data_IF_288746385686
#
_entry.id   IF_288746385686
#
_cell.length_a   1.000
_cell.length_b   1.000
_cell.length_c   1.000
_cell.angle_alpha   90.00
_cell.angle_beta   90.00
_cell.angle_gamma   90.00
#
_symmetry.space_group_name_H-M   'P 1'
#
loop_
_entity.id
_entity.type
_entity.pdbx_description
1 polymer ?
#
# COMPACT_ATOMS: atom_id res chain seq x y z
N UNK A 1 -18.35 -44.82 25.62
CA UNK A 1 -18.11 -44.41 24.27
C UNK A 1 -19.04 -43.93 23.27
N UNK A 2 -20.10 -44.12 22.89
CA UNK A 2 -21.11 -43.37 22.11
C UNK A 2 -21.47 -41.52 22.73
N UNK A 3 -21.47 -41.66 23.56
CA UNK A 3 -21.33 -39.80 24.04
C UNK A 3 -20.04 -39.25 23.98
N UNK A 4 -18.81 -39.65 23.87
CA UNK A 4 -17.61 -39.17 23.95
C UNK A 4 -17.44 -38.65 22.16
N UNK A 5 -17.85 -39.73 21.51
CA UNK A 5 -18.03 -39.29 20.12
C UNK A 5 -18.70 -38.07 19.73
N UNK A 6 -20.21 -38.37 19.80
CA UNK A 6 -20.89 -37.35 19.86
C UNK A 6 -20.69 -35.79 20.57
N UNK A 7 -19.72 -35.77 21.58
CA UNK A 7 -19.03 -34.47 21.92
C UNK A 7 -17.77 -34.16 20.86
N UNK A 8 -17.37 -35.11 20.58
CA UNK A 8 -16.20 -34.35 19.51
C UNK A 8 -16.51 -34.75 18.42
N UNK A 9 -17.60 -34.79 17.66
CA UNK A 9 -18.66 -33.93 16.27
C UNK A 9 -19.23 -32.44 16.71
N UNK A 10 -19.91 -32.49 17.48
CA UNK A 10 -19.70 -31.06 18.08
C UNK A 10 -19.02 -30.15 18.04
N UNK A 11 -17.98 -30.60 18.81
CA UNK A 11 -16.62 -29.60 18.52
C UNK A 11 -15.99 -29.62 17.34
N UNK A 12 -15.75 -30.09 16.50
CA UNK A 12 -15.32 -30.34 15.33
C UNK A 12 -16.41 -28.77 14.70
N UNK A 13 -18.12 -29.23 14.25
CA UNK A 13 -18.94 -28.46 13.86
C UNK A 13 -18.41 -27.67 14.89
N UNK A 14 -18.31 -27.20 15.63
CA UNK A 14 -18.79 -25.75 16.23
C UNK A 14 -17.06 -25.07 15.67
N UNK A 15 -15.88 -26.10 15.91
CA UNK A 15 -14.45 -25.36 15.33
C UNK A 15 -14.48 -24.78 14.20
N UNK A 16 -15.30 -25.73 12.91
CA UNK A 16 -15.76 -25.22 11.08
C UNK A 16 -16.59 -24.00 11.16
N UNK A 17 -17.79 -23.83 11.96
CA UNK A 17 -17.97 -22.75 12.07
C UNK A 17 -17.65 -21.14 12.73
N UNK A 18 -16.56 -21.65 13.53
CA UNK A 18 -15.77 -20.77 14.06
C UNK A 18 -14.74 -20.04 12.47
N UNK A 19 -14.07 -21.21 11.98
CA UNK A 19 -13.54 -21.08 11.19
C UNK A 19 -13.75 -20.24 9.76
N UNK A 20 -14.92 -20.62 9.31
CA UNK A 20 -16.04 -19.75 8.04
C UNK A 20 -16.24 -18.92 8.41
N UNK A 21 -16.43 -18.15 9.90
CA UNK A 21 -17.32 -17.65 9.95
C UNK A 21 -15.82 -16.26 10.12
N UNK A 22 -14.61 -16.66 11.00
CA UNK A 22 -13.29 -15.84 10.56
C UNK A 22 -12.84 -15.21 9.14
N UNK A 23 -13.20 -16.46 8.33
CA UNK A 23 -12.84 -17.03 6.47
C UNK A 23 -13.29 -15.41 6.09
N UNK A 24 -15.50 -15.43 6.68
CA UNK A 24 -15.96 -14.36 6.16
C UNK A 24 -16.01 -13.03 6.32
N UNK A 25 -15.49 -13.00 7.61
CA UNK A 25 -14.84 -11.28 8.38
C UNK A 25 -13.49 -10.89 7.63
N UNK A 26 -12.42 -11.58 7.15
CA UNK A 26 -11.68 -11.81 6.66
C UNK A 26 -11.95 -11.24 4.70
N UNK A 27 -12.62 -12.01 4.79
CA UNK A 27 -13.00 -11.65 3.06
C UNK A 27 -13.43 -10.36 2.85
N UNK A 28 -14.62 -10.16 3.86
CA UNK A 28 -15.50 -9.03 3.91
C UNK A 28 -14.67 -7.74 4.42
N UNK A 29 -13.71 -7.48 5.18
CA UNK A 29 -13.26 -6.26 5.23
C UNK A 29 -11.68 -6.28 4.52
N UNK A 30 -11.02 -7.66 3.49
CA UNK A 30 -10.36 -7.37 2.70
C UNK A 30 -10.83 -6.75 1.08
N UNK A 31 -12.29 -6.98 1.19
CA UNK A 31 -12.83 -6.42 0.08
C UNK A 31 -13.14 -4.90 -0.01
N UNK A 32 -13.35 -4.31 1.52
CA UNK A 32 -14.06 -3.32 2.00
C UNK A 32 -12.54 -2.04 1.99
N UNK A 33 -11.94 -2.83 2.56
CA UNK A 33 -10.27 -2.10 2.17
C UNK A 33 -9.66 -1.81 0.79
N UNK A 34 -10.25 -3.05 -0.08
CA UNK A 34 -9.44 -2.95 -1.90
C UNK A 34 -10.57 -2.03 -2.10
N UNK A 35 -11.76 -1.56 -1.45
CA UNK A 35 -12.23 -0.71 -2.12
C UNK A 35 -11.67 0.59 -1.87
N UNK A 36 -11.46 0.95 -0.75
CA UNK A 36 -11.03 2.26 -0.72
C UNK A 36 -8.90 2.30 -1.36
N UNK A 37 -8.64 1.48 -1.78
CA UNK A 37 -7.24 1.53 -2.15
C UNK A 37 -7.11 1.07 -3.78
N UNK A 38 -8.83 0.95 -4.26
CA UNK A 38 -8.71 0.86 -5.47
C UNK A 38 -8.15 1.67 -6.92
N UNK A 39 -8.45 3.03 -6.47
CA UNK A 39 -8.36 3.76 -7.85
C UNK A 39 -6.73 3.41 -8.40
N UNK A 40 -5.92 3.67 -7.75
CA UNK A 40 -4.10 3.36 -7.84
C UNK A 40 -4.02 2.09 -8.58
N UNK A 41 -5.26 0.90 -7.84
CA UNK A 41 -4.41 -0.65 -8.19
C UNK A 41 -5.17 -0.81 -9.50
N UNK A 42 -6.45 -0.10 -9.87
CA UNK A 42 -6.43 -0.20 -11.40
C UNK A 42 -5.91 0.23 -12.16
N UNK A 43 -5.11 1.00 -12.35
CA UNK A 43 -4.30 2.02 -12.83
C UNK A 43 -3.74 0.85 -14.24
N UNK A 44 -3.80 0.49 -15.31
CA UNK A 44 -2.39 0.27 -16.11
C UNK A 44 -0.90 0.46 -15.27
N UNK A 45 0.03 -0.46 -16.18
CA UNK A 45 0.93 -0.37 -15.50
C UNK A 45 2.00 0.67 -16.40
N UNK A 46 1.64 0.80 -17.27
CA UNK A 46 1.88 2.36 -18.14
C UNK A 46 1.89 3.84 -17.06
N UNK A 47 0.63 3.56 -16.72
CA UNK A 47 0.32 4.99 -16.64
C UNK A 47 0.78 5.38 -14.82
N UNK A 48 1.15 3.98 -14.15
CA UNK A 48 1.67 3.94 -12.58
C UNK A 48 3.49 4.38 -13.05
N UNK A 49 3.87 3.63 -14.25
CA UNK A 49 5.20 3.92 -14.36
C UNK A 49 5.48 5.38 -14.92
N UNK A 50 4.58 6.24 -15.79
CA UNK A 50 4.64 7.72 -16.08
C UNK A 50 4.16 8.46 -14.76
N UNK A 51 3.09 8.12 -13.54
CA UNK A 51 3.22 8.98 -12.68
C UNK A 51 4.34 8.98 -11.35
N UNK A 52 4.61 7.75 -11.26
CA UNK A 52 6.47 7.52 -10.82
C UNK A 52 7.38 8.01 -11.51
N UNK A 53 7.67 8.29 -12.55
CA UNK A 53 8.75 9.57 -13.30
C UNK A 53 8.58 10.91 -12.79
N UNK A 54 7.35 11.08 -13.18
CA UNK A 54 6.87 12.67 -12.87
C UNK A 54 6.64 13.05 -11.05
N UNK A 55 6.56 11.95 -10.48
CA UNK A 55 6.68 11.81 -9.17
C UNK A 55 8.31 12.25 -8.56
N UNK A 56 9.44 11.79 -8.95
CA UNK A 56 10.73 11.60 -8.80
C UNK A 56 11.48 12.55 -9.14
N UNK A 57 10.60 13.25 -10.25
CA UNK A 57 11.48 14.33 -11.16
C UNK A 57 11.16 15.85 -10.10
N UNK A 58 10.05 15.73 -9.54
CA UNK A 58 9.62 16.96 -8.71
C UNK A 58 9.91 17.44 -7.77
N UNK A 59 10.95 18.31 -7.43
CA UNK A 59 11.49 18.78 -6.29
C UNK A 59 10.56 20.05 -5.37
N UNK A 60 9.62 19.50 -4.88
CA UNK A 60 8.79 20.40 -4.04
C UNK A 60 9.37 21.72 -3.74
N UNK A 61 9.77 22.67 -4.30
CA UNK A 61 9.82 23.95 -3.77
C UNK A 61 9.21 24.74 -2.70
N UNK A 62 9.45 24.00 -1.15
CA UNK A 62 8.64 24.49 -0.38
C UNK A 62 9.07 26.17 -0.12
N UNK A 63 8.57 27.12 -0.66
CA UNK A 63 8.46 28.12 -0.50
C UNK A 63 8.15 28.58 1.22
N UNK A 64 8.89 28.85 1.53
CA UNK A 64 8.54 29.28 3.39
C UNK A 64 7.85 30.67 3.32
N UNK A 65 6.74 30.50 3.11
CA UNK A 65 6.55 32.37 3.46
C UNK A 65 5.63 32.07 4.48
N UNK A 66 6.67 32.82 5.53
CA UNK A 66 7.08 32.70 6.74
C UNK A 66 6.20 32.81 8.33
N UNK A 67 4.57 33.30 7.61
CA UNK A 67 3.97 33.32 8.94
C UNK A 67 1.99 32.64 8.85
N UNK A 68 2.55 31.68 8.43
CA UNK A 68 0.78 30.90 8.15
C UNK A 68 1.61 29.86 8.72
N UNK A 69 0.82 28.91 10.44
CA UNK A 69 1.13 27.56 10.81
C UNK A 69 -0.18 26.51 9.85
N UNK A 70 0.16 26.19 8.92
CA UNK A 70 -0.72 24.62 8.76
C UNK A 70 -0.18 23.84 9.89
N UNK A 71 -1.31 23.22 10.86
CA UNK A 71 -1.28 22.15 11.46
C UNK A 71 -1.10 21.07 10.28
N UNK A 72 0.45 19.96 10.74
CA UNK A 72 0.74 19.03 9.94
C UNK A 72 1.50 19.59 8.86
N UNK A 73 2.66 20.81 8.92
CA UNK A 73 3.77 20.54 8.01
C UNK A 73 4.97 20.76 8.79
N UNK A 74 5.30 19.61 9.55
CA UNK A 74 6.88 19.33 9.46
C UNK A 74 7.65 19.32 8.33
N UNK A 75 7.66 20.35 7.74
CA UNK A 75 8.78 20.45 6.36
C UNK A 75 9.87 20.19 7.28
N UNK A 76 10.21 18.68 7.20
CA UNK A 76 11.99 18.44 6.79
C UNK A 76 12.22 18.93 5.83
N UNK A 77 13.18 19.81 5.05
CA UNK A 77 13.90 19.67 3.78
C UNK A 77 14.13 18.20 3.36
N UNK A 78 12.93 17.49 2.31
CA UNK A 78 13.58 16.18 1.76
C UNK A 78 14.07 17.26 0.60
N UNK A 79 15.54 17.38 0.92
CA UNK A 79 15.70 17.15 -0.49
C UNK A 79 15.63 16.18 -1.41
N UNK A 80 15.18 16.25 -2.59
CA UNK A 80 14.72 14.60 -3.36
C UNK A 80 15.82 14.29 -3.48
N UNK A 81 16.96 13.61 -2.62
CA UNK A 81 17.93 12.75 -3.00
C UNK A 81 17.36 11.65 -3.38
N UNK A 82 17.58 11.17 -4.95
CA UNK A 82 16.99 9.99 -5.53
C UNK A 82 16.04 9.19 -5.19
N UNK A 83 14.65 9.97 -3.66
CA UNK A 83 14.15 9.32 -2.85
C UNK A 83 12.69 9.15 -3.19
N UNK A 84 12.29 9.77 -3.97
CA UNK A 84 11.30 9.81 -4.38
C UNK A 84 10.98 8.23 -5.15
N UNK A 85 11.62 7.77 -6.18
CA UNK A 85 12.18 6.65 -6.48
C UNK A 85 11.80 5.29 -5.53
N UNK A 86 12.56 5.28 -4.39
CA UNK A 86 12.54 4.23 -3.24
C UNK A 86 10.94 5.05 -2.35
N UNK A 87 10.53 6.27 -2.62
CA UNK A 87 9.52 6.06 -1.74
C UNK A 87 8.24 5.32 -2.66
N UNK A 88 8.56 5.13 -4.02
CA UNK A 88 7.15 4.59 -4.86
C UNK A 88 7.36 2.97 -4.60
N UNK A 89 8.47 2.93 -4.76
CA UNK A 89 8.97 1.53 -4.40
C UNK A 89 8.31 0.76 -3.07
N UNK A 90 8.36 1.34 -2.32
CA UNK A 90 8.18 0.70 -0.53
C UNK A 90 6.81 0.94 -0.28
N UNK A 91 5.61 1.49 -1.17
CA UNK A 91 4.62 1.60 -0.86
C UNK A 91 3.65 0.09 -0.75
N UNK A 92 3.67 -0.49 -1.99
CA UNK A 92 3.25 -2.17 -2.08
C UNK A 92 4.23 -2.85 -2.95
N UNK A 93 3.74 -4.03 -2.93
CA UNK A 93 4.40 -5.23 -3.87
C UNK A 93 3.79 -4.68 -5.37
N UNK A 94 2.67 -4.29 -5.89
CA UNK A 94 2.56 -3.82 -7.23
C UNK A 94 3.00 -2.63 -7.71
N UNK A 95 2.97 -1.71 -6.77
CA UNK A 95 4.10 -0.78 -6.69
C UNK A 95 5.72 -0.80 -7.06
N UNK A 96 6.35 -1.64 -6.05
CA UNK A 96 7.81 -2.56 -6.10
C UNK A 96 7.87 -2.74 -7.80
N UNK A 97 7.01 -3.44 -8.23
CA UNK A 97 7.00 -4.23 -9.16
C UNK A 97 7.03 -3.08 -10.32
N UNK A 98 5.97 -2.55 -10.75
CA UNK A 98 6.25 -1.16 -11.22
C UNK A 98 7.55 -0.67 -11.36
N UNK A 99 7.84 -0.01 -10.76
CA UNK A 99 9.11 0.75 -10.19
C UNK A 99 10.78 -0.03 -10.25
N UNK A 100 10.55 -0.76 -10.17
CA UNK A 100 11.87 -1.89 -10.75
C UNK A 100 11.87 -2.42 -12.14
N UNK A 101 10.74 -2.26 -12.73
CA UNK A 101 10.61 -2.58 -14.09
C UNK A 101 10.54 -0.99 -14.84
N UNK A 102 10.54 0.49 -14.05
CA UNK A 102 10.79 1.35 -14.47
C UNK A 102 12.21 1.69 -14.64
N UNK A 103 12.94 1.42 -15.60
CA UNK A 103 14.66 2.37 -15.79
C UNK A 103 14.72 3.28 -15.73
N UNK A 104 13.93 4.29 -16.38
CA UNK A 104 14.34 5.81 -16.08
C UNK A 104 13.86 6.25 -14.87
N UNK A 105 13.11 5.44 -13.78
CA UNK A 105 12.74 6.21 -11.97
C UNK A 105 14.46 6.35 -11.47
N UNK A 106 15.43 5.09 -12.10
CA UNK A 106 16.54 5.13 -11.30
C UNK A 106 17.45 5.77 -12.10
N UNK A 107 17.31 6.03 -13.25
CA UNK A 107 18.43 7.03 -13.97
C UNK A 107 18.89 8.07 -13.65
N UNK A 108 18.47 9.14 -12.33
CA UNK A 108 18.95 10.07 -11.88
C UNK A 108 19.95 9.89 -11.05
N UNK A 109 21.07 9.38 -12.02
CA UNK A 109 22.70 9.88 -11.06
C UNK A 109 23.29 11.04 -10.86
N UNK A 110 23.04 11.68 -9.62
CA UNK A 110 23.86 12.90 -9.29
C UNK A 110 24.08 14.00 -10.32
N UNK A 111 23.20 14.80 -10.12
CA UNK A 111 24.10 16.23 -10.61
C UNK A 111 24.23 16.90 -9.40
#
# INVERSE_FOLDING_TARGET
>A
MVSVLSLMIKDTKTILKTVNKLRDVLDHTTTDHLRLVSPVLRLPFELLSEIFVLSAEQTVRTTLHRNHIPYFHRTYRVQAEASGALNVAQVCRKWREVALSTPSLWNAILH
#
